data_IF_460953064974
#
_entry.id   IF_460953064974
#
_cell.length_a   1.000
_cell.length_b   1.000
_cell.length_c   1.000
_cell.angle_alpha   90.00
_cell.angle_beta   90.00
_cell.angle_gamma   90.00
#
_symmetry.space_group_name_H-M   'P 1'
#
loop_
_entity.id
_entity.type
_entity.pdbx_description
1 polymer ?
2 polymer ?
3 non-polymer ?
4 non-polymer ?
5 non-polymer ?
6 water ?
#
# COMPACT_ATOMS: atom_id res chain seq x y z
N UNK A 28 13.43 -11.87 11.50
CA UNK A 28 12.80 -12.26 10.16
C UNK A 28 11.30 -11.94 9.78
N UNK A 29 10.33 -11.77 10.74
CA UNK A 29 9.10 -11.13 10.39
C UNK A 29 9.25 -9.69 9.78
N UNK A 30 10.32 -9.00 10.14
CA UNK A 30 10.48 -7.57 9.78
C UNK A 30 11.42 -7.35 8.57
N UNK A 31 11.86 -8.41 7.89
CA UNK A 31 12.91 -8.24 6.81
C UNK A 31 12.32 -8.20 5.43
N UNK A 32 12.64 -7.13 4.67
CA UNK A 32 12.21 -6.94 3.31
C UNK A 32 13.42 -6.68 2.41
N UNK A 33 13.18 -7.01 1.14
CA UNK A 33 14.21 -6.87 0.06
C UNK A 33 13.62 -6.02 -1.04
N UNK A 34 14.34 -4.96 -1.44
CA UNK A 34 13.94 -4.17 -2.62
C UNK A 34 14.42 -4.80 -3.88
N UNK A 35 13.67 -4.56 -4.96
CA UNK A 35 14.00 -5.17 -6.28
C UNK A 35 13.52 -4.29 -7.35
N UNK A 36 14.30 -4.03 -8.42
CA UNK A 36 13.83 -3.05 -9.37
C UNK A 36 13.95 -3.81 -10.68
N UNK A 37 12.89 -3.78 -11.45
CA UNK A 37 12.95 -4.45 -12.76
C UNK A 37 12.36 -3.53 -13.81
N UNK A 38 12.54 -3.83 -15.11
CA UNK A 38 12.13 -2.84 -16.11
C UNK A 38 11.14 -3.44 -17.13
N UNK A 39 10.18 -2.66 -17.57
CA UNK A 39 9.24 -3.09 -18.64
C UNK A 39 8.71 -1.88 -19.31
N UNK A 40 8.55 -1.93 -20.63
CA UNK A 40 7.92 -0.85 -21.35
C UNK A 40 8.60 0.46 -21.18
N UNK A 41 9.92 0.41 -20.92
CA UNK A 41 10.71 1.65 -20.75
C UNK A 41 10.46 2.34 -19.42
N UNK A 42 9.84 1.61 -18.49
CA UNK A 42 9.53 2.20 -17.17
C UNK A 42 10.14 1.25 -16.18
N UNK A 43 10.14 1.61 -14.90
CA UNK A 43 10.75 0.85 -13.86
C UNK A 43 9.66 0.40 -12.91
N UNK A 44 9.72 -0.86 -12.51
CA UNK A 44 8.73 -1.36 -11.51
C UNK A 44 9.62 -1.60 -10.27
N UNK A 45 9.32 -0.88 -9.22
CA UNK A 45 10.03 -1.09 -7.99
C UNK A 45 9.19 -2.02 -7.09
N UNK A 46 9.84 -3.05 -6.54
CA UNK A 46 9.18 -4.05 -5.72
C UNK A 46 9.80 -4.16 -4.36
N UNK A 47 9.01 -4.36 -3.32
CA UNK A 47 9.47 -4.76 -2.05
C UNK A 47 8.98 -6.14 -1.76
N UNK A 48 9.90 -7.05 -1.40
CA UNK A 48 9.48 -8.45 -1.09
C UNK A 48 9.71 -8.72 0.39
N UNK A 49 8.68 -9.27 1.08
CA UNK A 49 8.84 -9.73 2.42
C UNK A 49 9.44 -11.10 2.36
N UNK A 50 10.69 -11.16 2.81
CA UNK A 50 11.52 -12.32 2.42
C UNK A 50 10.95 -13.64 2.95
N UNK A 51 10.43 -13.67 4.16
CA UNK A 51 9.99 -14.96 4.79
C UNK A 51 8.70 -15.48 4.15
N UNK A 52 7.84 -14.59 3.58
CA UNK A 52 6.57 -15.03 2.95
C UNK A 52 6.50 -15.01 1.45
N UNK A 53 7.32 -14.18 0.81
CA UNK A 53 7.26 -13.83 -0.63
C UNK A 53 6.11 -12.87 -1.00
N UNK A 54 5.47 -12.27 -0.01
CA UNK A 54 4.43 -11.23 -0.28
C UNK A 54 5.13 -10.05 -0.88
N UNK A 55 4.48 -9.34 -1.77
CA UNK A 55 5.15 -8.17 -2.39
C UNK A 55 4.22 -6.94 -2.40
N UNK A 56 4.87 -5.76 -2.51
CA UNK A 56 4.16 -4.52 -2.90
C UNK A 56 4.99 -3.97 -4.06
N UNK A 57 4.37 -3.20 -4.94
CA UNK A 57 5.14 -2.70 -6.07
C UNK A 57 4.54 -1.42 -6.60
N UNK A 58 5.35 -0.62 -7.31
CA UNK A 58 4.81 0.50 -8.03
C UNK A 58 5.59 0.69 -9.32
N UNK A 59 4.95 1.42 -10.25
CA UNK A 59 5.63 1.87 -11.47
C UNK A 59 6.07 3.32 -11.28
N UNK A 60 7.36 3.58 -11.58
CA UNK A 60 7.94 4.97 -11.63
C UNK A 60 8.73 5.17 -12.94
N UNK A 61 8.95 6.44 -13.39
CA UNK A 61 9.57 6.63 -14.73
C UNK A 61 11.02 6.25 -14.70
N UNK A 62 11.63 6.42 -13.49
CA UNK A 62 13.02 6.04 -13.25
C UNK A 62 13.30 5.80 -11.77
N UNK A 63 14.37 5.05 -11.46
CA UNK A 63 14.66 4.69 -10.04
C UNK A 63 15.61 5.67 -9.29
N UNK A 64 15.04 6.68 -8.67
CA UNK A 64 15.79 7.75 -8.06
C UNK A 64 15.76 7.53 -6.53
N UNK A 65 16.67 8.18 -5.79
CA UNK A 65 16.64 8.00 -4.31
C UNK A 65 15.33 8.62 -3.80
N UNK A 66 14.82 9.74 -4.37
CA UNK A 66 13.52 10.23 -3.88
C UNK A 66 12.35 9.28 -4.09
N UNK A 67 12.29 8.64 -5.24
CA UNK A 67 11.18 7.67 -5.48
C UNK A 67 11.37 6.50 -4.57
N UNK A 68 12.64 6.03 -4.39
CA UNK A 68 12.79 4.84 -3.51
C UNK A 68 12.46 5.15 -2.06
N UNK A 69 12.86 6.35 -1.64
CA UNK A 69 12.56 6.82 -0.25
C UNK A 69 11.04 6.91 0.03
N UNK A 70 10.32 7.48 -0.93
CA UNK A 70 8.83 7.58 -0.77
C UNK A 70 8.18 6.20 -0.71
N UNK A 71 8.64 5.29 -1.56
CA UNK A 71 8.11 3.92 -1.59
C UNK A 71 8.36 3.25 -0.22
N UNK A 72 9.58 3.40 0.35
CA UNK A 72 9.88 2.81 1.65
C UNK A 72 9.02 3.45 2.77
N UNK A 73 8.80 4.77 2.68
CA UNK A 73 7.89 5.43 3.67
C UNK A 73 6.47 4.84 3.58
N UNK A 74 5.96 4.64 2.35
CA UNK A 74 4.65 3.99 2.22
C UNK A 74 4.65 2.58 2.82
N UNK A 75 5.70 1.78 2.50
CA UNK A 75 5.69 0.42 2.91
C UNK A 75 5.71 0.33 4.47
N UNK A 76 6.57 1.11 5.07
CA UNK A 76 6.73 1.07 6.52
C UNK A 76 5.54 1.58 7.31
N UNK A 77 4.72 2.44 6.68
CA UNK A 77 3.46 2.84 7.33
C UNK A 77 2.42 1.69 7.31
N UNK A 78 2.64 0.67 6.43
CA UNK A 78 1.60 -0.36 6.19
C UNK A 78 1.95 -1.70 6.78
N UNK A 79 3.25 -2.01 6.95
CA UNK A 79 3.71 -3.24 7.57
C UNK A 79 4.87 -2.90 8.49
N UNK A 80 5.16 -3.78 9.47
CA UNK A 80 6.21 -3.40 10.45
C UNK A 80 7.61 -3.75 9.92
N UNK A 81 8.19 -2.83 9.22
CA UNK A 81 9.40 -3.00 8.43
C UNK A 81 10.57 -2.73 9.40
N UNK A 82 11.33 -3.78 9.72
CA UNK A 82 12.47 -3.61 10.61
C UNK A 82 13.76 -3.37 9.81
N UNK A 83 13.95 -4.12 8.72
CA UNK A 83 15.23 -4.05 7.94
C UNK A 83 14.86 -4.04 6.48
N UNK A 84 15.54 -3.21 5.69
CA UNK A 84 15.36 -3.30 4.21
C UNK A 84 16.72 -3.55 3.62
N UNK A 85 16.80 -4.64 2.83
CA UNK A 85 18.00 -4.87 1.99
C UNK A 85 17.78 -4.13 0.71
N UNK A 86 18.61 -3.10 0.47
CA UNK A 86 18.46 -2.27 -0.72
C UNK A 86 18.81 -3.08 -1.99
N UNK A 87 18.27 -2.59 -3.13
CA UNK A 87 18.39 -3.33 -4.44
C UNK A 87 19.73 -3.13 -5.13
N UNK A 88 20.35 -1.98 -4.83
CA UNK A 88 21.66 -1.67 -5.44
C UNK A 88 22.38 -0.66 -4.56
N UNK A 89 23.59 -0.37 -4.98
CA UNK A 89 24.52 0.49 -4.22
C UNK A 89 24.10 1.93 -4.24
N UNK A 90 23.42 2.37 -5.29
CA UNK A 90 23.05 3.80 -5.39
C UNK A 90 21.93 4.04 -4.31
N UNK A 91 20.97 3.13 -4.25
CA UNK A 91 19.94 3.28 -3.12
C UNK A 91 20.53 3.07 -1.77
N UNK A 92 21.53 2.20 -1.62
CA UNK A 92 22.19 2.12 -0.27
C UNK A 92 22.92 3.44 0.08
N UNK A 93 23.58 4.04 -0.90
CA UNK A 93 24.37 5.27 -0.67
C UNK A 93 23.40 6.48 -0.44
N UNK A 94 22.30 6.54 -1.19
CA UNK A 94 21.44 7.75 -1.27
C UNK A 94 21.09 8.34 0.11
N UNK A 95 21.45 9.60 0.32
CA UNK A 95 21.16 10.09 1.68
C UNK A 95 19.63 10.27 1.83
N UNK A 96 18.93 10.51 0.73
CA UNK A 96 17.42 10.63 0.75
C UNK A 96 16.82 9.26 1.22
N UNK A 97 17.32 8.17 0.65
CA UNK A 97 16.83 6.87 1.14
C UNK A 97 17.25 6.70 2.60
N UNK A 98 18.48 7.07 3.00
CA UNK A 98 18.84 6.86 4.42
C UNK A 98 17.93 7.70 5.31
N UNK A 99 17.60 8.88 4.82
CA UNK A 99 16.70 9.81 5.58
C UNK A 99 15.32 9.21 5.78
N UNK A 100 14.77 8.53 4.78
CA UNK A 100 13.46 7.90 4.98
C UNK A 100 13.58 6.74 5.86
N UNK A 101 14.66 5.99 5.78
CA UNK A 101 14.84 4.80 6.64
C UNK A 101 15.01 5.34 8.10
N UNK A 102 15.72 6.47 8.28
CA UNK A 102 15.78 7.01 9.66
C UNK A 102 14.36 7.41 10.11
N UNK A 103 13.64 8.10 9.28
CA UNK A 103 12.32 8.60 9.66
C UNK A 103 11.42 7.48 10.11
N UNK A 104 11.38 6.44 9.27
CA UNK A 104 10.47 5.33 9.46
C UNK A 104 10.99 4.24 10.43
N UNK A 105 12.18 4.47 11.02
CA UNK A 105 12.76 3.44 11.90
C UNK A 105 13.22 2.15 11.24
N UNK A 106 13.69 2.25 10.00
CA UNK A 106 14.14 1.03 9.30
C UNK A 106 15.64 0.97 9.29
N UNK A 107 16.18 -0.24 9.52
CA UNK A 107 17.63 -0.49 9.40
C UNK A 107 17.90 -0.67 7.92
N UNK A 108 18.67 0.22 7.35
CA UNK A 108 18.96 0.11 5.92
C UNK A 108 20.21 -0.76 5.77
N UNK A 109 20.11 -1.81 4.97
CA UNK A 109 21.21 -2.74 4.78
C UNK A 109 21.54 -2.92 3.31
N UNK A 110 22.72 -3.45 3.04
CA UNK A 110 22.99 -3.84 1.63
C UNK A 110 22.22 -5.03 1.14
N UNK A 111 22.48 -5.48 -0.08
CA UNK A 111 21.60 -6.51 -0.68
C UNK A 111 22.53 -7.58 -1.26
N UNK A 112 23.74 -7.63 -0.71
CA UNK A 112 24.74 -8.66 -1.15
C UNK A 112 24.12 -10.07 -0.94
N UNK A 113 24.14 -10.93 -1.99
CA UNK A 113 23.54 -12.25 -1.82
C UNK A 113 24.60 -13.21 -1.21
N UNK A 114 24.92 -13.00 0.06
CA UNK A 114 25.77 -13.95 0.80
C UNK A 114 25.19 -15.35 0.70
N UNK A 115 23.85 -15.44 0.65
CA UNK A 115 23.21 -16.69 0.26
C UNK A 115 22.87 -16.63 -1.21
N UNK A 116 23.56 -17.46 -2.02
CA UNK A 116 23.41 -17.18 -3.45
C UNK A 116 21.99 -17.53 -3.91
N UNK A 117 21.28 -18.33 -3.09
CA UNK A 117 19.85 -18.62 -3.39
C UNK A 117 19.04 -17.31 -3.60
N UNK A 118 19.42 -16.24 -2.90
CA UNK A 118 18.71 -14.94 -3.05
C UNK A 118 18.68 -14.41 -4.45
N UNK A 119 19.82 -14.38 -5.07
CA UNK A 119 19.90 -14.02 -6.46
C UNK A 119 18.83 -14.74 -7.32
N UNK A 120 18.75 -16.09 -7.25
CA UNK A 120 17.83 -16.85 -8.08
C UNK A 120 16.35 -16.63 -7.75
N UNK A 121 16.04 -16.45 -6.47
CA UNK A 121 14.64 -16.22 -6.01
C UNK A 121 14.16 -14.91 -6.62
N UNK A 122 14.97 -13.85 -6.49
CA UNK A 122 14.60 -12.55 -7.06
C UNK A 122 14.38 -12.63 -8.57
N UNK A 123 15.32 -13.28 -9.27
CA UNK A 123 15.23 -13.42 -10.74
C UNK A 123 13.96 -14.16 -11.14
N UNK A 124 13.66 -15.26 -10.46
CA UNK A 124 12.50 -16.06 -10.76
C UNK A 124 11.24 -15.22 -10.43
N UNK A 125 11.28 -14.45 -9.34
CA UNK A 125 10.11 -13.58 -9.02
C UNK A 125 9.89 -12.54 -10.12
N UNK A 126 10.94 -11.92 -10.65
CA UNK A 126 10.73 -10.92 -11.68
C UNK A 126 10.17 -11.55 -12.96
N UNK A 127 10.71 -12.74 -13.28
CA UNK A 127 10.18 -13.47 -14.45
C UNK A 127 8.69 -13.84 -14.23
N UNK A 128 8.32 -14.31 -13.04
CA UNK A 128 6.88 -14.60 -12.72
C UNK A 128 6.03 -13.30 -12.81
N UNK A 129 6.51 -12.21 -12.21
CA UNK A 129 5.66 -10.99 -12.32
C UNK A 129 5.49 -10.52 -13.74
N UNK A 130 6.58 -10.60 -14.52
CA UNK A 130 6.39 -10.19 -15.91
C UNK A 130 5.47 -11.12 -16.69
N UNK A 131 5.51 -12.38 -16.31
CA UNK A 131 4.57 -13.34 -16.93
C UNK A 131 3.11 -12.95 -16.62
N UNK A 132 2.86 -12.62 -15.36
CA UNK A 132 1.53 -12.22 -14.97
C UNK A 132 1.09 -10.93 -15.63
N UNK A 133 1.99 -9.94 -15.63
CA UNK A 133 1.71 -8.75 -16.25
C UNK A 133 1.30 -8.93 -17.76
N UNK A 134 2.05 -9.79 -18.47
CA UNK A 134 1.61 -10.20 -19.84
C UNK A 134 0.25 -10.81 -19.93
N UNK A 135 -0.14 -11.58 -18.95
CA UNK A 135 -1.42 -12.22 -18.98
C UNK A 135 -2.55 -11.21 -18.74
N UNK A 136 -2.26 -10.09 -18.05
CA UNK A 136 -3.33 -9.11 -17.82
C UNK A 136 -3.23 -7.93 -18.67
N UNK A 137 -2.09 -7.83 -19.35
CA UNK A 137 -1.72 -6.53 -19.90
C UNK A 137 -2.79 -5.95 -20.79
N UNK A 138 -3.51 -6.78 -21.55
CA UNK A 138 -4.54 -6.18 -22.41
C UNK A 138 -5.89 -5.81 -21.72
N UNK A 139 -6.01 -6.11 -20.42
CA UNK A 139 -7.19 -5.66 -19.66
C UNK A 139 -6.92 -4.26 -19.16
N UNK A 140 -5.68 -3.76 -19.29
CA UNK A 140 -5.40 -2.41 -18.71
C UNK A 140 -4.84 -1.45 -19.78
N UNK A 141 -5.26 -0.20 -19.75
CA UNK A 141 -4.70 0.79 -20.66
C UNK A 141 -3.30 1.09 -20.10
N UNK A 142 -3.19 1.38 -18.80
CA UNK A 142 -1.87 1.75 -18.24
C UNK A 142 -1.08 0.66 -17.57
N UNK A 143 0.24 0.67 -17.71
CA UNK A 143 1.08 -0.30 -17.07
C UNK A 143 0.81 -0.34 -15.57
N UNK A 144 0.61 0.84 -14.91
CA UNK A 144 0.42 0.74 -13.46
C UNK A 144 -0.76 -0.11 -13.01
N UNK A 145 -1.86 -0.10 -13.75
CA UNK A 145 -2.95 -1.03 -13.45
C UNK A 145 -2.54 -2.47 -13.60
N UNK A 146 -1.80 -2.80 -14.71
CA UNK A 146 -1.38 -4.18 -14.88
C UNK A 146 -0.46 -4.64 -13.76
N UNK A 147 0.42 -3.73 -13.32
CA UNK A 147 1.31 -4.15 -12.24
C UNK A 147 0.53 -4.36 -10.95
N UNK A 148 -0.50 -3.54 -10.68
CA UNK A 148 -1.26 -3.81 -9.46
C UNK A 148 -2.11 -5.09 -9.58
N UNK A 149 -2.59 -5.41 -10.82
CA UNK A 149 -3.27 -6.70 -10.99
C UNK A 149 -2.30 -7.84 -10.70
N UNK A 150 -1.02 -7.65 -11.15
CA UNK A 150 -0.03 -8.73 -10.92
C UNK A 150 0.34 -8.89 -9.43
N UNK A 151 0.43 -7.76 -8.72
CA UNK A 151 0.63 -7.82 -7.26
C UNK A 151 -0.53 -8.59 -6.62
N UNK A 152 -1.77 -8.28 -7.05
CA UNK A 152 -2.93 -8.98 -6.46
C UNK A 152 -2.80 -10.50 -6.73
N UNK A 153 -2.55 -10.86 -7.97
CA UNK A 153 -2.52 -12.32 -8.35
C UNK A 153 -1.36 -12.98 -7.60
N UNK A 154 -0.18 -12.31 -7.56
CA UNK A 154 0.95 -12.94 -6.83
C UNK A 154 0.64 -13.22 -5.34
N UNK A 155 0.07 -12.21 -4.67
CA UNK A 155 -0.16 -12.31 -3.24
C UNK A 155 -1.30 -13.24 -2.92
N UNK A 156 -2.23 -13.48 -3.84
CA UNK A 156 -3.37 -14.33 -3.49
C UNK A 156 -3.15 -15.76 -3.97
N UNK A 157 -2.10 -15.98 -4.75
CA UNK A 157 -1.81 -17.38 -5.28
C UNK A 157 -1.49 -18.38 -4.22
N UNK A 158 -2.26 -19.52 -4.23
CA UNK A 158 -1.91 -20.55 -3.24
C UNK A 158 -0.84 -21.44 -3.82
N UNK A 159 0.24 -21.69 -3.08
CA UNK A 159 1.29 -22.59 -3.54
C UNK A 159 1.40 -23.84 -2.67
N UNK A 164 -2.40 -25.67 0.60
CA UNK A 164 -1.53 -24.54 0.22
C UNK A 164 -1.98 -23.18 0.73
N UNK A 165 -1.05 -22.40 1.26
CA UNK A 165 -1.34 -21.02 1.66
C UNK A 165 -0.81 -20.01 0.63
N UNK A 166 -1.35 -18.79 0.72
CA UNK A 166 -0.84 -17.76 -0.24
C UNK A 166 0.21 -16.92 0.51
N UNK A 167 0.95 -16.11 -0.25
CA UNK A 167 1.93 -15.17 0.40
C UNK A 167 1.22 -14.21 1.35
N UNK A 168 0.01 -13.77 1.00
CA UNK A 168 -0.72 -12.80 1.86
C UNK A 168 -1.13 -13.47 3.15
N UNK A 169 -1.49 -14.77 3.04
CA UNK A 169 -1.71 -15.49 4.34
C UNK A 169 -0.44 -15.70 5.15
N UNK A 170 0.68 -16.03 4.49
CA UNK A 170 1.94 -16.33 5.18
C UNK A 170 2.36 -15.06 5.89
N UNK A 171 2.26 -13.92 5.23
CA UNK A 171 2.83 -12.71 5.92
C UNK A 171 2.08 -12.39 7.19
N UNK A 172 0.75 -12.42 7.11
CA UNK A 172 -0.11 -12.17 8.31
C UNK A 172 0.16 -13.17 9.42
N UNK A 173 0.31 -14.44 9.05
CA UNK A 173 0.61 -15.52 10.05
C UNK A 173 1.94 -15.26 10.72
N UNK A 174 2.94 -14.96 9.91
CA UNK A 174 4.26 -14.73 10.46
C UNK A 174 4.26 -13.55 11.39
N UNK A 175 3.65 -12.40 10.97
CA UNK A 175 3.72 -11.27 11.84
C UNK A 175 2.86 -11.47 13.11
N UNK A 176 1.70 -12.14 12.96
CA UNK A 176 0.86 -12.32 14.16
C UNK A 176 1.56 -13.20 15.17
N UNK A 177 2.25 -14.19 14.69
CA UNK A 177 2.98 -15.11 15.55
C UNK A 177 4.05 -14.32 16.31
N UNK A 178 4.77 -13.42 15.62
CA UNK A 178 5.72 -12.50 16.25
C UNK A 178 5.09 -11.58 17.31
N UNK A 179 3.96 -10.96 17.01
CA UNK A 179 3.27 -10.08 17.97
C UNK A 179 2.89 -10.85 19.24
N UNK A 180 2.50 -12.12 19.09
CA UNK A 180 1.97 -12.97 20.18
C UNK A 180 3.04 -13.37 21.21
N UNK B 28 -16.42 -9.49 9.21
CA UNK B 28 -15.58 -8.43 9.92
C UNK B 28 -14.04 -8.29 9.62
N UNK B 29 -13.25 -9.38 9.54
CA UNK B 29 -11.91 -9.21 9.09
C UNK B 29 -11.75 -8.55 7.69
N UNK B 30 -12.77 -8.67 6.84
CA UNK B 30 -12.61 -8.24 5.43
C UNK B 30 -13.34 -6.92 5.11
N UNK B 31 -13.85 -6.21 6.12
CA UNK B 31 -14.67 -4.97 5.87
C UNK B 31 -13.89 -3.68 5.96
N UNK B 32 -13.95 -2.87 4.90
CA UNK B 32 -13.25 -1.61 4.83
C UNK B 32 -14.26 -0.54 4.46
N UNK B 33 -13.88 0.69 4.85
CA UNK B 33 -14.69 1.91 4.58
C UNK B 33 -13.85 2.91 3.90
N UNK B 34 -14.36 3.46 2.78
CA UNK B 34 -13.65 4.54 2.11
C UNK B 34 -14.04 5.85 2.72
N UNK B 35 -13.13 6.81 2.63
CA UNK B 35 -13.30 8.17 3.24
C UNK B 35 -12.52 9.15 2.49
N UNK B 36 -13.08 10.35 2.19
CA UNK B 36 -12.37 11.26 1.32
C UNK B 36 -12.36 12.56 2.10
N UNK B 37 -11.21 13.14 2.27
CA UNK B 37 -11.17 14.42 2.96
C UNK B 37 -10.29 15.38 2.18
N UNK B 38 -10.35 16.69 2.49
CA UNK B 38 -9.65 17.66 1.61
C UNK B 38 -8.64 18.49 2.41
N UNK B 39 -7.49 18.76 1.81
CA UNK B 39 -6.47 19.65 2.38
C UNK B 39 -5.65 20.27 1.33
N UNK B 40 -5.29 21.56 1.49
CA UNK B 40 -4.42 22.21 0.53
C UNK B 40 -4.89 22.19 -0.88
N UNK B 41 -6.22 22.13 -1.03
CA UNK B 41 -6.77 22.12 -2.39
C UNK B 41 -6.68 20.77 -3.07
N UNK B 42 -6.32 19.75 -2.31
CA UNK B 42 -6.13 18.39 -2.87
C UNK B 42 -7.06 17.50 -2.08
N UNK B 43 -7.17 16.26 -2.49
CA UNK B 43 -8.04 15.28 -1.91
C UNK B 43 -7.20 14.16 -1.30
N UNK B 44 -7.54 13.76 -0.09
CA UNK B 44 -6.80 12.61 0.49
C UNK B 44 -7.91 11.52 0.50
N UNK B 45 -7.62 10.39 -0.14
CA UNK B 45 -8.56 9.27 -0.14
C UNK B 45 -7.99 8.24 0.84
N UNK B 46 -8.85 7.78 1.76
CA UNK B 46 -8.46 6.93 2.83
C UNK B 46 -9.30 5.68 2.80
N UNK B 47 -8.69 4.52 3.05
CA UNK B 47 -9.44 3.33 3.32
C UNK B 47 -9.21 2.94 4.76
N UNK B 48 -10.31 2.66 5.48
CA UNK B 48 -10.20 2.28 6.90
C UNK B 48 -10.66 0.84 7.09
N UNK B 49 -9.83 0.04 7.75
CA UNK B 49 -10.25 -1.29 8.12
C UNK B 49 -11.04 -1.17 9.43
N UNK B 50 -12.35 -1.44 9.26
CA UNK B 50 -13.33 -0.96 10.31
C UNK B 50 -13.01 -1.58 11.67
N UNK B 51 -12.69 -2.85 11.69
CA UNK B 51 -12.59 -3.54 13.02
C UNK B 51 -11.30 -3.12 13.74
N UNK B 52 -10.24 -2.73 13.02
CA UNK B 52 -8.98 -2.33 13.67
C UNK B 52 -8.67 -0.85 13.71
N UNK B 53 -9.24 -0.04 12.83
CA UNK B 53 -8.87 1.34 12.60
C UNK B 53 -7.59 1.58 11.77
N UNK B 54 -7.01 0.50 11.26
CA UNK B 54 -5.79 0.66 10.39
C UNK B 54 -6.23 1.39 9.13
N UNK B 55 -5.34 2.19 8.59
CA UNK B 55 -5.69 2.90 7.35
C UNK B 55 -4.61 2.80 6.30
N UNK B 56 -5.06 3.01 5.03
CA UNK B 56 -4.13 3.31 3.93
C UNK B 56 -4.65 4.62 3.33
N UNK B 57 -3.81 5.40 2.70
CA UNK B 57 -4.34 6.66 2.16
C UNK B 57 -3.46 7.10 0.99
N UNK B 58 -4.01 7.99 0.13
CA UNK B 58 -3.21 8.59 -0.92
C UNK B 58 -3.73 10.00 -1.17
N UNK B 59 -2.86 10.81 -1.76
CA UNK B 59 -3.26 12.14 -2.24
C UNK B 59 -3.50 12.03 -3.76
N UNK B 60 -4.64 12.59 -4.20
CA UNK B 60 -5.01 12.74 -5.67
C UNK B 60 -5.56 14.11 -5.90
N UNK B 61 -5.48 14.65 -7.16
CA UNK B 61 -5.85 16.06 -7.45
C UNK B 61 -7.34 16.22 -7.26
N UNK B 62 -8.07 15.15 -7.59
CA UNK B 62 -9.52 15.16 -7.39
C UNK B 62 -10.08 13.74 -7.28
N UNK B 63 -11.30 13.59 -6.73
CA UNK B 63 -11.83 12.23 -6.45
C UNK B 63 -12.73 11.67 -7.59
N UNK B 64 -12.12 10.96 -8.52
CA UNK B 64 -12.77 10.48 -9.69
C UNK B 64 -13.01 8.96 -9.53
N UNK B 65 -13.91 8.40 -10.34
CA UNK B 65 -14.11 6.91 -10.25
C UNK B 65 -12.80 6.21 -10.64
N UNK B 66 -12.08 6.69 -11.65
CA UNK B 66 -10.81 6.03 -12.04
C UNK B 66 -9.80 6.03 -10.89
N UNK B 67 -9.67 7.16 -10.19
CA UNK B 67 -8.70 7.24 -9.08
C UNK B 67 -9.18 6.32 -7.99
N UNK B 68 -10.50 6.34 -7.71
CA UNK B 68 -10.97 5.48 -6.62
C UNK B 68 -10.81 3.99 -6.92
N UNK B 69 -11.06 3.65 -8.18
CA UNK B 69 -10.93 2.24 -8.63
C UNK B 69 -9.49 1.74 -8.51
N UNK B 70 -8.55 2.57 -8.94
CA UNK B 70 -7.12 2.18 -8.82
C UNK B 70 -6.72 2.02 -7.35
N UNK B 71 -7.13 2.95 -6.49
CA UNK B 71 -6.83 2.81 -5.06
C UNK B 71 -7.40 1.46 -4.52
N UNK B 72 -8.65 1.10 -4.89
CA UNK B 72 -9.21 -0.14 -4.36
C UNK B 72 -8.45 -1.38 -4.90
N UNK B 73 -8.00 -1.26 -6.19
CA UNK B 73 -7.21 -2.37 -6.75
C UNK B 73 -5.91 -2.51 -5.96
N UNK B 74 -5.26 -1.39 -5.66
CA UNK B 74 -4.08 -1.44 -4.79
C UNK B 74 -4.36 -2.08 -3.43
N UNK B 75 -5.44 -1.61 -2.78
CA UNK B 75 -5.69 -2.06 -1.43
C UNK B 75 -5.97 -3.60 -1.43
N UNK B 76 -6.80 -4.03 -2.37
CA UNK B 76 -7.15 -5.46 -2.41
C UNK B 76 -6.01 -6.40 -2.76
N UNK B 77 -4.99 -5.87 -3.43
CA UNK B 77 -3.78 -6.72 -3.68
C UNK B 77 -2.95 -6.88 -2.41
N UNK B 78 -3.22 -6.01 -1.34
CA UNK B 78 -2.29 -5.94 -0.19
C UNK B 78 -2.95 -6.54 1.03
N UNK B 79 -4.29 -6.48 1.12
CA UNK B 79 -5.03 -7.06 2.24
C UNK B 79 -6.24 -7.77 1.71
N UNK B 80 -6.82 -8.68 2.48
CA UNK B 80 -7.98 -9.49 1.94
C UNK B 80 -9.29 -8.75 2.13
N UNK B 81 -9.60 -7.97 1.12
CA UNK B 81 -10.67 -7.04 1.14
C UNK B 81 -11.92 -7.80 0.64
N UNK B 82 -12.86 -8.02 1.54
CA UNK B 82 -14.10 -8.69 1.22
C UNK B 82 -15.19 -7.70 0.80
N UNK B 83 -15.32 -6.61 1.53
CA UNK B 83 -16.43 -5.67 1.35
C UNK B 83 -15.87 -4.27 1.49
N UNK B 84 -16.27 -3.38 0.57
CA UNK B 84 -15.94 -1.96 0.72
C UNK B 84 -17.21 -1.15 0.82
N UNK B 85 -17.34 -0.40 1.91
CA UNK B 85 -18.40 0.65 1.95
C UNK B 85 -17.87 1.89 1.35
N UNK B 86 -18.51 2.30 0.24
CA UNK B 86 -18.03 3.46 -0.55
C UNK B 86 -18.31 4.73 0.22
N UNK B 87 -17.52 5.78 -0.10
CA UNK B 87 -17.57 7.03 0.72
C UNK B 87 -18.73 7.97 0.32
N UNK B 88 -19.25 7.76 -0.90
CA UNK B 88 -20.37 8.62 -1.39
C UNK B 88 -21.08 7.89 -2.55
N UNK B 89 -22.14 8.47 -3.00
CA UNK B 89 -23.02 7.85 -3.99
C UNK B 89 -22.40 7.90 -5.39
N UNK B 90 -21.49 8.84 -5.65
CA UNK B 90 -20.86 8.91 -6.99
C UNK B 90 -19.91 7.67 -7.15
N UNK B 91 -19.13 7.41 -6.11
CA UNK B 91 -18.23 6.15 -6.12
C UNK B 91 -19.05 4.91 -6.02
N UNK B 92 -20.18 4.87 -5.36
CA UNK B 92 -21.04 3.68 -5.47
C UNK B 92 -21.61 3.45 -6.88
N UNK B 93 -22.02 4.55 -7.52
CA UNK B 93 -22.62 4.44 -8.86
C UNK B 93 -21.57 4.12 -9.92
N UNK B 94 -20.35 4.66 -9.77
CA UNK B 94 -19.32 4.65 -10.84
C UNK B 94 -19.11 3.23 -11.46
N UNK B 95 -19.22 3.13 -12.78
CA UNK B 95 -19.08 1.77 -13.29
C UNK B 95 -17.60 1.38 -13.25
N UNK B 96 -16.68 2.35 -13.30
CA UNK B 96 -15.25 2.08 -13.18
C UNK B 96 -14.94 1.50 -11.79
N UNK B 97 -15.50 2.13 -10.75
CA UNK B 97 -15.36 1.53 -9.42
C UNK B 97 -15.97 0.12 -9.36
N UNK B 98 -17.19 -0.06 -9.92
CA UNK B 98 -17.77 -1.39 -9.83
C UNK B 98 -16.86 -2.38 -10.61
N UNK B 99 -16.28 -1.92 -11.71
CA UNK B 99 -15.38 -2.80 -12.52
C UNK B 99 -14.19 -3.23 -11.69
N UNK B 100 -13.60 -2.31 -10.91
CA UNK B 100 -12.47 -2.71 -10.09
C UNK B 100 -12.88 -3.60 -8.99
N UNK B 101 -14.07 -3.42 -8.40
CA UNK B 101 -14.53 -4.28 -7.31
C UNK B 101 -14.85 -5.67 -7.91
N UNK B 102 -15.36 -5.70 -9.16
CA UNK B 102 -15.54 -7.04 -9.78
C UNK B 102 -14.16 -7.68 -9.95
N UNK B 103 -13.21 -6.95 -10.48
CA UNK B 103 -11.93 -7.58 -10.83
C UNK B 103 -11.28 -8.14 -9.60
N UNK B 104 -11.26 -7.35 -8.52
CA UNK B 104 -10.57 -7.74 -7.30
C UNK B 104 -11.39 -8.62 -6.32
N UNK B 105 -12.60 -9.05 -6.74
CA UNK B 105 -13.45 -9.81 -5.82
C UNK B 105 -13.99 -9.12 -4.61
N UNK B 106 -14.27 -7.82 -4.75
CA UNK B 106 -14.78 -7.08 -3.57
C UNK B 106 -16.26 -6.82 -3.75
N UNK B 107 -17.02 -6.98 -2.65
CA UNK B 107 -18.44 -6.62 -2.61
C UNK B 107 -18.52 -5.15 -2.41
N UNK B 108 -19.09 -4.43 -3.36
CA UNK B 108 -19.18 -2.97 -3.24
C UNK B 108 -20.48 -2.62 -2.59
N UNK B 109 -20.44 -1.89 -1.47
CA UNK B 109 -21.66 -1.57 -0.73
C UNK B 109 -21.74 -0.05 -0.57
N UNK B 110 -22.94 0.42 -0.22
CA UNK B 110 -23.04 1.84 0.20
C UNK B 110 -22.41 2.13 1.55
N UNK B 111 -22.51 3.37 2.05
CA UNK B 111 -21.73 3.80 3.21
C UNK B 111 -22.72 4.47 4.16
N UNK B 112 -23.98 4.13 3.95
CA UNK B 112 -25.06 4.72 4.83
C UNK B 112 -24.73 4.36 6.31
N UNK B 113 -24.69 5.38 7.21
CA UNK B 113 -24.36 5.11 8.62
C UNK B 113 -25.63 4.64 9.38
N UNK B 114 -26.08 3.43 9.09
CA UNK B 114 -27.18 2.82 9.85
C UNK B 114 -26.86 2.80 11.34
N UNK B 115 -25.57 2.61 11.66
CA UNK B 115 -25.07 2.91 12.99
C UNK B 115 -24.51 4.32 12.99
N UNK B 116 -25.23 5.26 13.65
CA UNK B 116 -24.82 6.65 13.58
C UNK B 116 -23.41 6.82 14.16
N UNK B 117 -22.94 5.85 14.98
CA UNK B 117 -21.57 5.90 15.53
C UNK B 117 -20.51 6.05 14.41
N UNK B 118 -20.77 5.39 13.25
CA UNK B 118 -19.92 5.53 12.02
C UNK B 118 -19.62 6.95 11.58
N UNK B 119 -20.63 7.77 11.36
CA UNK B 119 -20.36 9.17 11.07
C UNK B 119 -19.28 9.81 11.97
N UNK B 120 -19.48 9.70 13.29
CA UNK B 120 -18.60 10.34 14.25
C UNK B 120 -17.17 9.76 14.24
N UNK B 121 -17.05 8.44 14.10
CA UNK B 121 -15.75 7.74 14.03
C UNK B 121 -14.95 8.31 12.85
N UNK B 122 -15.59 8.40 11.69
CA UNK B 122 -14.91 8.92 10.50
C UNK B 122 -14.49 10.37 10.64
N UNK B 123 -15.42 11.21 11.13
CA UNK B 123 -15.10 12.64 11.33
C UNK B 123 -13.94 12.79 12.32
N UNK B 124 -13.95 12.01 13.40
CA UNK B 124 -12.88 12.10 14.40
C UNK B 124 -11.56 11.62 13.76
N UNK B 125 -11.63 10.59 12.93
CA UNK B 125 -10.39 10.13 12.25
C UNK B 125 -9.86 11.19 11.30
N UNK B 126 -10.73 11.89 10.57
CA UNK B 126 -10.21 12.90 9.65
C UNK B 126 -9.55 14.05 10.41
N UNK B 127 -10.18 14.44 11.54
CA UNK B 127 -9.58 15.50 12.37
C UNK B 127 -8.20 15.06 12.94
N UNK B 128 -8.09 13.82 13.42
CA UNK B 128 -6.80 13.21 13.91
C UNK B 128 -5.77 13.24 12.76
N UNK B 129 -6.16 12.76 11.57
CA UNK B 129 -5.15 12.79 10.50
C UNK B 129 -4.68 14.18 10.12
N UNK B 130 -5.62 15.12 10.06
CA UNK B 130 -5.19 16.46 9.74
C UNK B 130 -4.32 17.06 10.82
N UNK B 131 -4.60 16.65 12.04
CA UNK B 131 -3.74 17.11 13.16
C UNK B 131 -2.28 16.61 12.98
N UNK B 132 -2.20 15.34 12.63
CA UNK B 132 -0.90 14.72 12.45
C UNK B 132 -0.23 15.31 11.26
N UNK B 133 -0.95 15.45 10.12
CA UNK B 133 -0.36 16.08 9.00
C UNK B 133 0.22 17.46 9.33
N UNK B 134 -0.52 18.22 10.17
CA UNK B 134 0.04 19.51 10.58
C UNK B 134 1.28 19.44 11.44
N UNK B 135 1.40 18.41 12.24
CA UNK B 135 2.56 18.22 13.08
C UNK B 135 3.79 17.80 12.27
N UNK B 136 3.57 17.21 11.09
CA UNK B 136 4.75 16.84 10.23
C UNK B 136 4.96 17.73 9.07
N UNK B 137 3.99 18.62 8.85
CA UNK B 137 3.88 19.21 7.53
C UNK B 137 5.15 19.89 7.14
N UNK B 138 5.83 20.49 8.12
CA UNK B 138 7.05 21.23 7.77
C UNK B 138 8.34 20.34 7.58
N UNK B 139 8.21 19.04 7.77
CA UNK B 139 9.30 18.10 7.47
C UNK B 139 9.22 17.71 6.01
N UNK B 140 8.17 18.08 5.31
CA UNK B 140 8.02 17.53 3.91
C UNK B 140 7.71 18.69 2.99
N UNK B 141 8.29 18.64 1.80
CA UNK B 141 8.00 19.64 0.78
C UNK B 141 6.60 19.31 0.23
N UNK B 142 6.34 18.03 -0.13
CA UNK B 142 5.03 17.66 -0.76
C UNK B 142 4.02 17.08 0.19
N UNK B 143 2.74 17.46 0.04
CA UNK B 143 1.69 16.91 0.85
C UNK B 143 1.74 15.38 0.89
N UNK B 144 1.95 14.71 -0.29
CA UNK B 144 1.90 13.28 -0.24
C UNK B 144 2.84 12.66 0.79
N UNK B 145 4.05 13.22 0.91
CA UNK B 145 4.98 12.75 1.98
C UNK B 145 4.38 12.90 3.38
N UNK B 146 3.79 14.11 3.65
CA UNK B 146 3.19 14.33 4.97
C UNK B 146 2.05 13.34 5.22
N UNK B 147 1.25 13.06 4.16
CA UNK B 147 0.14 12.12 4.37
C UNK B 147 0.66 10.70 4.68
N UNK B 148 1.76 10.30 4.00
CA UNK B 148 2.27 8.95 4.29
C UNK B 148 2.93 8.92 5.71
N UNK B 149 3.51 10.08 6.14
CA UNK B 149 4.01 10.15 7.53
C UNK B 149 2.84 9.97 8.49
N UNK B 150 1.70 10.62 8.14
CA UNK B 150 0.51 10.51 9.02
C UNK B 150 -0.08 9.13 9.06
N UNK B 151 -0.10 8.45 7.90
CA UNK B 151 -0.50 7.01 7.90
C UNK B 151 0.41 6.21 8.80
N UNK B 152 1.74 6.47 8.70
CA UNK B 152 2.65 5.67 9.55
C UNK B 152 2.38 5.92 11.08
N UNK B 153 2.24 7.17 11.42
CA UNK B 153 2.01 7.52 12.87
C UNK B 153 0.68 6.94 13.33
N UNK B 154 -0.36 7.08 12.50
CA UNK B 154 -1.68 6.58 12.91
C UNK B 154 -1.61 5.06 13.16
N UNK B 155 -0.98 4.31 12.22
CA UNK B 155 -0.98 2.87 12.26
C UNK B 155 -0.09 2.32 13.33
N UNK B 156 0.88 3.12 13.78
CA UNK B 156 1.84 2.56 14.78
C UNK B 156 1.45 3.04 16.17
N UNK B 157 0.51 3.99 16.25
CA UNK B 157 0.10 4.52 17.60
C UNK B 157 -0.49 3.48 18.49
N UNK B 158 0.08 3.36 19.72
CA UNK B 158 -0.50 2.44 20.67
C UNK B 158 -1.64 3.13 21.42
N UNK B 159 -2.84 2.53 21.47
CA UNK B 159 -3.93 3.22 22.21
C UNK B 159 -4.35 2.46 23.48
N UNK B 164 -1.45 -1.82 25.62
CA UNK B 164 -2.12 -1.20 24.45
C UNK B 164 -1.56 -1.67 23.11
N UNK B 165 -2.44 -1.95 22.16
CA UNK B 165 -1.99 -2.33 20.83
C UNK B 165 -2.19 -1.19 19.81
N UNK B 166 -1.42 -1.29 18.73
CA UNK B 166 -1.65 -0.30 17.63
C UNK B 166 -2.67 -0.88 16.61
N UNK B 167 -3.19 0.00 15.74
CA UNK B 167 -4.09 -0.45 14.62
C UNK B 167 -3.36 -1.50 13.75
N UNK B 168 -2.07 -1.33 13.52
CA UNK B 168 -1.33 -2.27 12.63
C UNK B 168 -1.22 -3.63 13.28
N UNK B 169 -1.04 -3.61 14.63
CA UNK B 169 -1.11 -4.94 15.33
C UNK B 169 -2.50 -5.55 15.29
N UNK B 170 -3.54 -4.75 15.48
CA UNK B 170 -4.92 -5.24 15.57
C UNK B 170 -5.28 -5.83 14.22
N UNK B 171 -4.95 -5.14 13.12
CA UNK B 171 -5.40 -5.74 11.81
C UNK B 171 -4.78 -7.10 11.55
N UNK B 172 -3.46 -7.24 11.79
CA UNK B 172 -2.78 -8.55 11.63
C UNK B 172 -3.39 -9.63 12.54
N UNK B 173 -3.68 -9.23 13.78
CA UNK B 173 -4.26 -10.24 14.72
C UNK B 173 -5.63 -10.70 14.28
N UNK B 174 -6.44 -9.73 13.87
CA UNK B 174 -7.79 -10.03 13.40
C UNK B 174 -7.76 -10.94 12.21
N UNK B 175 -6.96 -10.59 11.17
CA UNK B 175 -6.93 -11.43 10.01
C UNK B 175 -6.30 -12.79 10.27
N UNK B 176 -5.24 -12.83 11.10
CA UNK B 176 -4.60 -14.15 11.40
C UNK B 176 -5.58 -15.07 12.11
N UNK B 177 -6.37 -14.50 13.00
CA UNK B 177 -7.37 -15.26 13.76
C UNK B 177 -8.40 -15.85 12.78
N UNK B 178 -8.85 -15.05 11.80
CA UNK B 178 -9.75 -15.51 10.74
C UNK B 178 -9.12 -16.63 9.89
N UNK B 179 -7.88 -16.46 9.49
CA UNK B 179 -7.21 -17.48 8.68
C UNK B 179 -7.13 -18.81 9.43
N UNK B 180 -6.81 -18.78 10.73
CA UNK B 180 -6.56 -20.00 11.51
C UNK B 180 -7.83 -20.80 11.81
N UNK C 1 16.27 21.28 0.05
CA UNK C 1 15.35 22.27 0.67
C UNK C 1 15.16 22.08 2.18
N UNK C 2 16.01 21.26 2.81
CA UNK C 2 15.85 20.85 4.24
C UNK C 2 14.58 20.04 4.60
N UNK C 3 14.04 19.33 3.62
CA UNK C 3 12.85 18.53 3.86
C UNK C 3 13.28 17.06 3.73
N UNK C 4 12.54 16.14 4.32
CA UNK C 4 12.87 14.69 4.18
C UNK C 4 12.81 14.27 2.70
N UNK C 5 11.89 14.91 1.95
CA UNK C 5 11.64 14.48 0.57
C UNK C 5 12.39 15.36 -0.38
N UNK C 6 13.11 16.34 0.16
CA UNK C 6 14.00 17.18 -0.66
C UNK C 6 15.07 17.71 0.27
N UNK C 7 16.14 16.94 0.39
CA UNK C 7 17.13 17.27 1.44
C UNK C 7 17.79 18.63 1.16
N UNK C 8 17.91 18.94 -0.13
CA UNK C 8 18.39 20.25 -0.62
C UNK C 8 17.61 21.43 -0.01
N UNK D 1 -12.36 2.88 -23.48
CA UNK D 1 -11.38 2.13 -24.34
C UNK D 1 -11.48 0.61 -24.20
N UNK D 2 -12.56 0.13 -23.56
CA UNK D 2 -12.71 -1.30 -23.15
C UNK D 2 -11.49 -1.83 -22.39
N UNK D 3 -11.11 -1.13 -21.32
CA UNK D 3 -10.07 -1.61 -20.38
C UNK D 3 -10.68 -1.40 -18.98
N UNK D 4 -10.15 -2.08 -17.96
CA UNK D 4 -10.67 -1.90 -16.57
C UNK D 4 -10.49 -0.44 -16.16
N UNK D 5 -9.38 0.16 -16.64
CA UNK D 5 -8.97 1.46 -16.15
C UNK D 5 -9.39 2.54 -17.10
N UNK D 6 -10.05 2.13 -18.19
CA UNK D 6 -10.68 3.07 -19.13
C UNK D 6 -11.78 2.26 -19.87
N UNK D 7 -12.96 2.27 -19.26
CA UNK D 7 -14.09 1.44 -19.75
C UNK D 7 -14.44 1.92 -21.16
N UNK D 8 -14.28 3.23 -21.39
CA UNK D 8 -14.46 3.85 -22.75
C UNK D 8 -13.62 3.15 -23.83
X LIG E 1 15.30 -6.20 -15.62
X LIG E 1 16.07 -7.05 -16.51
X LIG E 1 14.17 -5.73 -16.34
X LIG E 1 15.13 -7.05 -14.46
X LIG E 1 15.98 -4.95 -15.24
X LIG F 1 1.20 3.95 -19.46
X LIG F 1 1.43 2.53 -19.64
X LIG F 1 2.45 4.56 -19.92
X LIG F 1 0.06 4.37 -20.23
X LIG F 1 0.98 4.50 -18.10
X LIG G 1 19.87 11.30 -3.24
X LIG G 1 18.99 12.14 -4.07
X LIG G 1 19.73 11.56 -1.80
X LIG G 1 19.59 9.99 -3.81
X LIG G 1 21.26 11.66 -3.03
X LIG H 1 3.37 0.68 -1.88
X LIG H 1 3.74 1.81 -2.55
X LIG H 1 2.06 1.23 -1.57
X LIG H 1 3.28 -0.34 -2.95
X LIG H 1 4.51 0.46 -0.85
X LIG I 1 16.16 3.95 -13.73
X LIG J 1 -4.01 -10.39 -0.16
X LIG J 1 -2.76 -10.36 0.07
X LIG J 1 -4.92 -11.03 0.48
X LIG J 1 -4.46 -9.57 -1.29
X LIG K 1 -13.35 17.56 4.53
X LIG K 1 -12.10 18.16 4.21
X LIG K 1 -13.86 17.35 3.16
X LIG K 1 -13.40 16.37 5.36
X LIG K 1 -14.13 18.48 5.33
X LIG L 1 2.58 19.42 -3.22
X LIG L 1 3.89 19.97 -3.47
X LIG L 1 2.58 18.03 -3.71
X LIG L 1 2.16 19.60 -1.85
X LIG L 1 1.56 20.14 -4.00
X LIG M 1 -16.92 6.46 -14.03
X LIG M 1 -15.79 7.14 -14.68
X LIG M 1 -16.77 6.86 -12.61
X LIG M 1 -18.24 6.42 -14.63
X LIG M 1 -16.99 5.03 -14.39
X LIG N 1 -2.60 2.16 -1.18
X LIG N 1 -2.73 3.02 -2.26
X LIG N 1 -2.49 3.19 -0.12
X LIG N 1 -3.91 1.36 -1.18
X LIG N 1 -1.34 1.41 -1.46
X LIG O 1 -12.87 15.99 -5.76
X LIG P 1 2.33 -0.73 11.36
X LIG P 1 2.31 0.10 12.31
X LIG P 1 3.27 -1.59 11.37
X LIG P 1 1.19 -0.72 10.33
#
# INVERSE_FOLDING_TARGET
MGSSHHHHHHSSGLVPRGSHMHGQVDSSPGIWQLDCTHLEGKVILVAVHVASGYIEAEVIPAETGQETAYFLLKLAGRWPVKTVHTDNGSNFTSTTVKAACWWAGIKQEDGIPYNPQSQGVIESMNKELKKIIGQVRDQAEHLKTAVQMAVFIHNHKRKGGIGGYSAGERIVDIIATDIQTKE
MGSSHHHHHHSSGLVPRGSHMHGQVDSSPGIWQLDCTHLEGKVILVAVHVASGYIEAEVIPAETGQETAYFLLKLAGRWPVKTVHTDNGSNFTSTTVKAACWWAGIKQEDGIPYNPQSQGVIESMNKELKKIIGQVRDQAEHLKTAVQMAVFIHNHKRKGGIGGYSAGERIVDIIATDIQTKE
ADKIDNLD
ADKIDNLD
SO4 S O1 O2 O3 O4
SO4 S O1 O2 O3 O4
SO4 S O1 O2 O3 O4
SO4 S O1 O2 O3 O4
CL CL
ACY C O OXT CH3
SO4 S O1 O2 O3 O4
SO4 S O1 O2 O3 O4
SO4 S O1 O2 O3 O4
SO4 S O1 O2 O3 O4
CL CL
ACY C O OXT CH3
#
